data_IF_878275036359
#
_entry.id   IF_878275036359
#
_cell.length_a   1.000
_cell.length_b   1.000
_cell.length_c   1.000
_cell.angle_alpha   90.00
_cell.angle_beta   90.00
_cell.angle_gamma   90.00
#
_symmetry.space_group_name_H-M   'P 1'
#
loop_
_entity.id
_entity.type
_entity.pdbx_description
1 polymer ?
#
# COMPACT_ATOMS: atom_id res chain seq x y z
N UNK A 1 12.41 15.95 30.00
CA UNK A 1 11.90 14.59 30.68
C UNK A 1 13.14 13.78 30.88
N UNK A 2 13.25 13.02 31.79
CA UNK A 2 14.30 12.06 32.24
C UNK A 2 14.36 10.93 31.82
N UNK A 3 15.66 10.54 31.01
CA UNK A 3 16.23 9.33 30.79
C UNK A 3 15.54 8.28 31.52
N UNK A 4 15.39 8.08 32.85
CA UNK A 4 15.80 6.88 33.94
C UNK A 4 14.16 6.57 34.21
N UNK A 5 13.06 6.50 33.82
CA UNK A 5 12.45 6.11 33.90
C UNK A 5 11.60 4.82 33.12
N UNK A 6 11.70 4.59 32.33
CA UNK A 6 11.81 3.35 31.57
C UNK A 6 11.10 2.09 32.82
N UNK A 7 9.90 1.84 32.53
CA UNK A 7 9.86 0.76 33.35
C UNK A 7 10.51 -0.63 33.77
N UNK A 8 10.54 -1.35 34.34
CA UNK A 8 11.39 -2.85 34.32
C UNK A 8 10.68 -3.86 33.13
N UNK A 9 11.76 -4.04 32.36
CA UNK A 9 11.17 -5.25 31.54
C UNK A 9 10.25 -6.28 32.77
N UNK A 10 9.36 -6.41 32.53
CA UNK A 10 8.91 -7.91 33.24
C UNK A 10 9.12 -8.64 32.94
N UNK A 11 10.05 -9.37 34.15
CA UNK A 11 10.71 -10.82 34.02
C UNK A 11 9.86 -12.23 33.86
N UNK A 12 8.21 -11.90 33.76
CA UNK A 12 7.30 -12.79 33.30
C UNK A 12 7.19 -13.59 31.54
N UNK A 13 8.25 -14.86 31.40
CA UNK A 13 7.91 -14.81 29.99
C UNK A 13 6.11 -15.05 29.50
N UNK A 14 6.38 -14.56 28.09
CA UNK A 14 4.75 -14.24 27.62
C UNK A 14 4.38 -15.64 27.85
N UNK A 15 2.76 -15.75 28.66
CA UNK A 15 2.18 -16.60 29.04
C UNK A 15 1.46 -17.90 28.16
N UNK A 16 2.02 -17.29 26.64
CA UNK A 16 1.42 -18.32 25.82
C UNK A 16 2.55 -18.62 24.61
N UNK A 17 3.67 -18.72 24.96
CA UNK A 17 4.84 -19.42 23.93
C UNK A 17 4.20 -20.98 23.58
N UNK A 18 3.30 -20.64 22.64
CA UNK A 18 2.86 -22.00 22.00
C UNK A 18 3.53 -22.78 21.43
N UNK A 19 3.88 -23.86 21.44
CA UNK A 19 4.86 -24.83 20.34
C UNK A 19 3.84 -24.64 19.28
N UNK A 20 3.48 -23.80 18.71
CA UNK A 20 2.58 -23.84 16.95
C UNK A 20 3.49 -24.51 16.07
N UNK A 21 3.28 -25.20 15.42
CA UNK A 21 3.88 -25.48 13.95
C UNK A 21 4.08 -24.43 13.24
N UNK A 22 4.85 -24.41 12.51
CA UNK A 22 5.73 -23.21 11.81
C UNK A 22 4.56 -22.38 10.40
N UNK A 23 3.24 -22.97 11.18
CA UNK A 23 2.12 -22.96 10.07
C UNK A 23 0.75 -22.52 11.08
N UNK A 24 -0.56 -21.57 11.11
CA UNK A 24 -1.53 -21.71 11.82
C UNK A 24 -2.27 -21.25 10.53
N UNK A 25 -3.31 -21.68 9.90
CA UNK A 25 -4.65 -21.39 9.22
C UNK A 25 -5.64 -20.54 9.82
N UNK A 26 -5.10 -19.26 9.47
CA UNK A 26 -6.38 -18.62 9.97
C UNK A 26 -7.41 -18.15 9.25
N UNK A 27 -8.59 -18.09 10.00
CA UNK A 27 -10.05 -18.47 9.31
C UNK A 27 -10.38 -17.05 8.33
N UNK A 28 -10.46 -17.58 7.36
CA UNK A 28 -10.83 -16.13 6.34
C UNK A 28 -9.58 -15.45 5.50
N UNK A 29 -8.78 -16.35 5.65
CA UNK A 29 -7.72 -15.58 5.34
C UNK A 29 -6.89 -17.19 4.29
N UNK A 30 -7.00 -16.89 3.03
CA UNK A 30 -6.12 -18.10 2.24
C UNK A 30 -4.95 -18.69 3.06
N UNK A 31 -4.09 -19.98 2.99
CA UNK A 31 -3.01 -20.09 3.33
C UNK A 31 -1.88 -19.69 2.68
N UNK A 32 -1.57 -18.75 3.72
CA UNK A 32 -0.15 -17.40 2.94
C UNK A 32 1.15 -18.60 3.68
N UNK A 33 1.81 -19.14 2.21
CA UNK A 33 3.83 -19.12 3.02
C UNK A 33 4.26 -17.70 3.02
N UNK A 34 5.34 -18.19 3.78
CA UNK A 34 6.20 -16.49 4.25
C UNK A 34 6.40 -16.04 3.23
N UNK A 35 6.24 -15.02 2.87
CA UNK A 35 6.95 -14.24 2.29
C UNK A 35 6.44 -14.01 0.57
N UNK A 36 5.17 -14.39 0.72
CA UNK A 36 4.73 -14.77 -0.57
C UNK A 36 3.17 -13.61 -0.41
N UNK A 37 3.10 -12.77 -1.26
CA UNK A 37 1.74 -11.98 -1.35
C UNK A 37 0.80 -12.67 -2.31
N UNK A 38 -0.40 -12.98 -1.53
CA UNK A 38 -1.58 -13.82 -2.59
C UNK A 38 -2.90 -12.42 -2.73
N UNK A 39 -2.79 -12.31 -3.69
CA UNK A 39 -4.48 -11.11 -3.89
C UNK A 39 -5.55 -11.39 -3.67
N UNK A 40 -6.12 -10.91 -3.27
CA UNK A 40 -7.76 -11.00 -2.52
C UNK A 40 -8.76 -10.29 -3.26
N UNK A 41 -9.55 -11.30 -4.14
CA UNK A 41 -10.26 -10.74 -4.12
C UNK A 41 -11.59 -10.02 -3.91
N UNK A 42 -12.17 -8.53 -4.68
CA UNK A 42 -13.02 -7.92 -4.03
C UNK A 42 -14.21 -8.51 -3.86
N UNK A 43 -15.13 -7.86 -2.94
CA UNK A 43 -16.60 -8.18 -2.97
C UNK A 43 -17.61 -7.33 -4.22
N UNK A 44 -18.16 -8.45 -4.63
CA UNK A 44 -18.36 -8.34 -5.80
C UNK A 44 -19.77 -7.16 -5.87
N UNK A 45 -19.32 -6.02 -6.11
CA UNK A 45 -20.65 -4.58 -5.73
C UNK A 45 -21.56 -4.83 -7.19
N UNK A 46 -23.10 -4.74 -6.53
CA UNK A 46 -23.90 -4.98 -7.62
C UNK A 46 -23.64 -3.47 -8.51
N UNK A 47 -24.07 -3.51 -9.52
CA UNK A 47 -24.12 -2.65 -10.81
C UNK A 47 -24.92 -2.03 -10.32
N UNK A 48 -24.77 -0.06 -10.58
CA UNK A 48 -26.00 0.57 -10.09
C UNK A 48 -26.98 0.54 -11.01
N UNK A 49 -28.24 0.06 -10.98
CA UNK A 49 -29.26 -0.07 -11.70
C UNK A 49 -30.13 0.97 -11.63
N UNK A 50 -29.92 1.59 -12.88
CA UNK A 50 -31.02 3.32 -13.04
C UNK A 50 -30.15 3.81 -14.17
N UNK A 51 -31.47 4.61 -15.05
CA UNK A 51 -31.45 5.53 -16.14
C UNK A 51 -30.35 6.41 -15.87
N UNK A 52 -29.37 6.86 -16.02
CA UNK A 52 -28.48 7.43 -15.95
C UNK A 52 -29.23 9.17 -16.04
N UNK A 53 -28.88 9.99 -14.96
CA UNK A 53 -29.67 11.20 -14.39
C UNK A 53 -29.37 11.88 -15.53
N UNK A 54 -30.99 12.83 -15.67
CA UNK A 54 -30.93 13.81 -17.50
C UNK A 54 -30.58 14.73 -17.07
N UNK A 55 -29.06 14.58 -18.42
CA UNK A 55 -28.30 15.66 -18.36
C UNK A 55 -29.16 17.15 -19.09
N UNK A 56 -29.35 18.02 -17.92
CA UNK A 56 -29.96 18.96 -18.61
C UNK A 56 -28.61 20.17 -18.98
N UNK A 57 -28.77 20.40 -20.76
CA UNK A 57 -27.61 21.38 -20.81
C UNK A 57 -28.44 22.64 -20.64
N UNK A 58 -27.91 23.39 -20.30
CA UNK A 58 -28.04 25.33 -20.45
C UNK A 58 -27.66 25.30 -21.85
N UNK A 59 -28.63 25.36 -22.38
CA UNK A 59 -28.14 25.87 -24.02
C UNK A 59 -27.22 27.13 -23.28
N UNK A 60 -26.20 27.20 -24.09
CA UNK A 60 -24.94 28.19 -24.49
C UNK A 60 -25.14 29.01 -25.18
N UNK A 61 -26.24 29.67 -25.73
CA UNK A 61 -26.72 30.28 -26.77
C UNK A 61 -26.77 31.55 -26.39
N UNK A 62 -25.42 32.60 -26.51
CA UNK A 62 -25.15 33.79 -26.67
C UNK A 62 -23.57 33.58 -26.59
N UNK A 63 -22.85 32.59 -27.56
CA UNK A 63 -21.22 32.59 -27.93
C UNK A 63 -21.22 33.29 -29.20
N UNK A 64 -20.83 34.71 -28.97
CA UNK A 64 -20.90 35.62 -30.31
C UNK A 64 -19.15 35.35 -31.33
N UNK A 65 -19.02 35.51 -32.61
CA UNK A 65 -18.28 35.29 -33.36
C UNK A 65 -16.54 36.10 -33.08
N UNK A 66 -16.96 37.45 -32.82
CA UNK A 66 -16.34 38.45 -32.03
C UNK A 66 -14.95 37.58 -30.58
N UNK A 67 -16.10 37.21 -29.82
CA UNK A 67 -15.77 36.43 -28.64
C UNK A 67 -14.88 35.19 -29.06
N UNK A 68 -15.09 34.12 -29.90
CA UNK A 68 -14.02 33.38 -30.36
C UNK A 68 -13.43 33.70 -30.78
N UNK A 69 -13.20 34.59 -32.22
CA UNK A 69 -11.84 35.05 -32.69
C UNK A 69 -10.88 35.72 -31.78
N UNK A 70 -11.41 36.26 -30.75
CA UNK A 70 -10.39 37.33 -29.54
C UNK A 70 -9.95 35.51 -28.41
N UNK A 71 -10.49 35.19 -28.50
CA UNK A 71 -10.13 33.71 -27.84
C UNK A 71 -8.80 32.77 -28.27
N UNK A 72 -9.30 32.90 -29.43
CA UNK A 72 -8.23 32.20 -30.63
C UNK A 72 -6.90 32.59 -31.19
N UNK A 73 -7.36 34.19 -30.92
CA UNK A 73 -5.78 35.04 -31.18
C UNK A 73 -5.29 35.00 -29.73
N UNK A 74 -6.11 34.90 -28.69
CA UNK A 74 -5.33 34.83 -27.13
C UNK A 74 -4.65 33.37 -27.21
N UNK A 75 -5.00 32.32 -27.51
CA UNK A 75 -4.77 30.93 -27.48
C UNK A 75 -3.19 30.92 -28.42
N UNK A 76 -3.23 31.47 -30.00
CA UNK A 76 -1.94 31.82 -30.63
C UNK A 76 -1.12 32.52 -29.45
N UNK A 77 -0.95 33.42 -29.21
CA UNK A 77 -0.28 34.62 -28.73
C UNK A 77 0.52 33.82 -27.92
N UNK A 78 -0.19 32.75 -26.87
CA UNK A 78 0.44 32.10 -25.47
C UNK A 78 1.40 31.04 -26.47
N UNK A 79 1.57 30.82 -27.68
CA UNK A 79 2.39 29.77 -28.78
C UNK A 79 3.24 30.29 -29.25
N UNK A 80 4.56 30.18 -28.73
CA UNK A 80 5.69 30.96 -29.10
C UNK A 80 5.77 30.74 -30.86
N UNK A 81 5.41 29.56 -31.17
CA UNK A 81 5.73 28.83 -32.91
C UNK A 81 4.62 29.04 -33.76
N UNK A 82 3.16 29.84 -32.89
CA UNK A 82 2.28 29.98 -33.85
C UNK A 82 2.06 31.34 -34.22
N UNK A 83 2.10 31.13 -36.00
CA UNK A 83 1.94 31.99 -36.84
C UNK A 83 0.15 32.58 -36.92
N UNK A 84 0.42 34.05 -36.36
CA UNK A 84 -0.57 35.15 -36.14
C UNK A 84 -1.47 35.10 -37.46
N UNK A 85 -0.88 35.33 -38.73
CA UNK A 85 -1.71 35.26 -40.11
C UNK A 85 -2.74 34.29 -40.14
N UNK A 86 -3.31 33.05 -39.66
CA UNK A 86 -4.18 32.43 -40.36
C UNK A 86 -5.47 32.96 -39.08
N UNK A 87 -5.43 33.13 -38.24
CA UNK A 87 -6.23 33.77 -37.55
C UNK A 87 -6.91 35.06 -37.38
N UNK A 88 -5.90 36.13 -38.19
CA UNK A 88 -6.49 37.41 -38.28
C UNK A 88 -7.52 37.41 -39.39
N UNK A 89 -6.43 36.45 -41.30
CA UNK A 89 -7.14 36.40 -42.27
C UNK A 89 -8.37 35.48 -42.16
N UNK A 90 -8.80 34.31 -41.45
CA UNK A 90 -9.74 33.69 -41.38
C UNK A 90 -11.10 34.48 -41.67
N UNK A 91 -11.88 34.07 -43.33
CA UNK A 91 -12.95 34.60 -42.83
C UNK A 91 -14.40 32.84 -42.41
N UNK A 92 -14.57 33.77 -41.62
CA UNK A 92 -15.95 32.92 -40.92
C UNK A 92 -17.08 32.96 -42.03
N UNK A 93 -17.23 31.80 -42.78
CA UNK A 93 -18.47 31.91 -43.69
C UNK A 93 -19.96 31.64 -42.46
N UNK A 94 -19.84 30.54 -41.94
CA UNK A 94 -21.11 29.79 -40.77
C UNK A 94 -20.55 30.19 -39.68
N UNK A 95 -21.19 30.25 -38.76
CA UNK A 95 -20.88 30.03 -37.37
C UNK A 95 -22.34 29.50 -36.11
N UNK A 96 -21.93 28.13 -35.87
CA UNK A 96 -23.24 27.41 -34.88
C UNK A 96 -22.07 26.88 -33.31
N UNK A 97 -22.84 27.61 -32.86
CA UNK A 97 -22.73 27.14 -30.88
C UNK A 97 -23.52 25.93 -30.59
N UNK A 98 -21.99 24.70 -30.95
CA UNK A 98 -22.52 23.21 -29.95
C UNK A 98 -22.00 23.55 -28.63
N UNK A 99 -22.74 22.76 -27.31
CA UNK A 99 -22.28 22.53 -26.30
C UNK A 99 -21.93 21.13 -26.15
N UNK A 100 -20.54 20.87 -25.72
CA UNK A 100 -19.88 19.81 -25.42
C UNK A 100 -19.60 19.43 -24.23
N UNK A 101 -19.44 18.51 -23.66
CA UNK A 101 -18.99 18.08 -22.19
C UNK A 101 -17.48 17.54 -22.67
N UNK A 102 -16.57 18.12 -22.18
CA UNK A 102 -15.23 17.69 -21.42
C UNK A 102 -15.46 17.47 -20.33
N UNK A 103 -14.83 15.98 -20.38
CA UNK A 103 -14.87 15.44 -19.29
C UNK A 103 -13.14 14.38 -18.57
N UNK A 104 -12.82 14.13 -17.81
CA UNK A 104 -11.52 13.43 -18.02
C UNK A 104 -11.81 12.68 -16.53
N UNK A 105 -11.96 11.14 -16.72
CA UNK A 105 -11.98 9.88 -16.14
C UNK A 105 -11.10 9.22 -15.31
N UNK A 106 -10.63 10.20 -13.94
CA UNK A 106 -10.21 9.49 -13.48
C UNK A 106 -10.18 7.84 -12.66
N UNK A 107 -10.32 6.99 -12.62
CA UNK A 107 -10.22 5.40 -11.97
C UNK A 107 -9.50 5.39 -11.45
N UNK A 108 -9.73 5.41 -9.96
CA UNK A 108 -8.49 4.47 -8.57
C UNK A 108 -9.63 3.03 -8.67
N UNK A 109 -8.42 2.02 -8.73
CA UNK A 109 -8.62 0.65 -8.31
C UNK A 109 -7.60 0.08 -6.96
N UNK A 110 -8.55 -0.08 -6.10
CA UNK A 110 -8.06 -0.68 -5.17
C UNK A 110 -7.58 -2.53 -5.07
N UNK A 111 -6.37 -2.62 -4.60
CA UNK A 111 -6.12 -4.07 -4.80
C UNK A 111 -5.71 -4.48 -3.33
N UNK A 112 -6.17 -5.74 -2.81
CA UNK A 112 -5.69 -6.08 -1.38
C UNK A 112 -4.67 -7.40 -1.50
N UNK A 113 -3.85 -7.38 -0.75
CA UNK A 113 -3.06 -8.94 -0.74
C UNK A 113 -2.44 -9.35 0.50
N UNK A 114 -2.42 -10.07 1.31
CA UNK A 114 -2.24 -10.92 2.44
C UNK A 114 -1.15 -11.75 2.21
N UNK A 115 -0.21 -11.26 3.70
CA UNK A 115 0.86 -12.41 3.67
C UNK A 115 1.55 -12.67 5.05
N UNK A 116 1.64 -13.13 5.00
CA UNK A 116 2.03 -13.71 6.52
C UNK A 116 4.22 -13.08 7.02
N UNK A 117 4.25 -11.98 8.41
CA UNK A 117 5.07 -11.39 8.32
C UNK A 117 5.91 -11.71 9.80
N UNK A 118 7.15 -11.82 9.39
CA UNK A 118 7.73 -12.75 10.94
C UNK A 118 9.23 -11.18 11.18
N UNK A 119 8.66 -10.88 12.77
CA UNK A 119 9.47 -9.69 13.03
C UNK A 119 10.14 -10.54 14.62
N UNK A 120 11.47 -10.06 15.12
CA UNK A 120 11.78 -10.19 16.13
C UNK A 120 10.94 -9.50 17.24
N UNK A 121 10.76 -10.37 18.63
CA UNK A 121 9.90 -9.60 19.60
C UNK A 121 11.03 -9.30 20.65
N UNK A 122 10.32 -7.62 20.65
CA UNK A 122 11.07 -7.14 21.33
C UNK A 122 10.38 -6.50 23.01
N UNK A 123 9.39 -7.44 23.04
CA UNK A 123 8.33 -7.38 24.20
C UNK A 123 7.56 -6.69 23.85
N UNK A 124 6.32 -6.08 24.83
CA UNK A 124 5.20 -5.06 24.17
C UNK A 124 4.40 -5.94 24.65
N UNK A 125 2.86 -5.45 24.70
CA UNK A 125 1.36 -5.96 23.72
C UNK A 125 1.38 -7.20 22.56
N UNK A 126 0.37 -8.10 22.76
CA UNK A 126 0.46 -9.10 21.80
C UNK A 126 -0.89 -9.03 21.26
N UNK A 127 -1.74 -8.76 20.48
CA UNK A 127 -2.82 -8.95 20.03
C UNK A 127 -2.91 -10.16 19.34
N UNK A 128 -3.61 -11.12 20.19
CA UNK A 128 -3.49 -12.57 19.39
C UNK A 128 -5.03 -12.94 19.17
N UNK A 129 -5.42 -14.11 18.77
CA UNK A 129 -6.16 -14.79 18.94
C UNK A 129 -7.32 -14.56 19.51
N UNK A 130 -6.74 -14.73 20.99
CA UNK A 130 -7.35 -14.64 22.39
C UNK A 130 -8.55 -13.06 22.82
N UNK A 131 -8.14 -12.27 21.93
CA UNK A 131 -8.57 -11.12 21.50
C UNK A 131 -10.25 -10.51 20.99
N UNK A 132 -10.23 -11.90 20.10
CA UNK A 132 -11.00 -11.73 19.04
C UNK A 132 -10.95 -12.42 18.26
N UNK A 133 -11.96 -12.80 16.62
CA UNK A 133 -11.67 -13.47 15.42
C UNK A 133 -11.17 -12.17 14.76
N UNK A 134 -10.10 -12.66 13.85
CA UNK A 134 -9.63 -11.47 13.01
C UNK A 134 -10.67 -11.06 11.88
N UNK A 135 -10.09 -9.81 11.43
CA UNK A 135 -11.42 -8.86 10.65
C UNK A 135 -11.14 -9.76 9.04
N UNK A 136 -11.80 -9.86 8.22
CA UNK A 136 -11.75 -10.16 6.64
C UNK A 136 -11.11 -9.52 5.90
N UNK A 137 -10.02 -9.51 4.81
CA UNK A 137 -9.47 -9.06 4.39
C UNK A 137 -10.12 -7.13 3.80
N UNK A 138 -11.71 -7.66 3.50
CA UNK A 138 -12.06 -6.32 2.84
C UNK A 138 -13.00 -5.80 4.23
N UNK A 139 -13.46 -6.26 5.36
CA UNK A 139 -14.08 -5.88 6.42
C UNK A 139 -13.42 -4.89 7.07
N UNK A 140 -11.84 -4.91 7.15
CA UNK A 140 -11.17 -4.23 7.24
C UNK A 140 -10.85 -2.64 6.74
N UNK A 141 -11.25 -1.92 7.68
CA UNK A 141 -10.73 -0.18 7.16
C UNK A 141 -9.59 0.47 6.76
N UNK A 142 -9.13 0.38 5.44
CA UNK A 142 -8.07 0.70 4.89
C UNK A 142 -8.60 2.42 4.21
N UNK A 143 -7.96 3.12 5.15
CA UNK A 143 -8.32 4.81 4.63
C UNK A 143 -7.04 5.34 3.59
N UNK A 144 -7.27 5.64 2.65
CA UNK A 144 -6.52 6.06 1.32
C UNK A 144 -5.51 7.10 2.45
N UNK A 145 -4.46 7.41 2.04
CA UNK A 145 -4.17 8.58 2.72
C UNK A 145 -4.28 9.74 1.52
N UNK A 146 -4.67 9.92 0.49
CA UNK A 146 -5.58 10.90 -0.52
C UNK A 146 -5.90 10.35 -1.48
N UNK A 147 -7.65 10.56 -2.06
CA UNK A 147 -7.88 10.23 -2.64
C UNK A 147 -7.74 10.60 -3.61
N UNK A 148 -7.78 9.66 -4.97
CA UNK A 148 -6.44 9.00 -6.20
C UNK A 148 -5.48 10.01 -6.59
N UNK A 149 -5.14 9.10 -5.49
CA UNK A 149 -3.25 9.22 -5.47
C UNK A 149 -2.81 7.66 -5.29
N UNK A 150 -1.95 7.10 -6.63
CA UNK A 150 -0.94 5.92 -6.33
C UNK A 150 -0.88 5.81 -4.90
N UNK A 151 -0.60 4.46 -4.40
CA UNK A 151 -0.27 4.78 -2.56
C UNK A 151 -0.05 3.04 -2.75
N UNK A 152 0.63 2.55 -1.66
CA UNK A 152 0.92 1.06 -1.13
C UNK A 152 1.06 1.59 0.57
N UNK A 153 0.12 0.09 1.39
CA UNK A 153 0.40 0.79 2.50
C UNK A 153 0.42 -1.04 3.08
N UNK A 154 1.27 -1.78 3.82
CA UNK A 154 1.53 -2.75 4.96
C UNK A 154 0.80 -2.61 6.42
N UNK A 155 -0.16 -3.09 6.58
CA UNK A 155 -1.10 -3.00 7.62
C UNK A 155 -1.53 -4.19 8.84
N UNK A 156 -0.48 -4.10 9.77
CA UNK A 156 -0.77 -5.75 10.61
C UNK A 156 -2.21 -5.75 11.04
N UNK A 157 -2.97 -7.13 10.71
CA UNK A 157 -4.27 -7.79 10.95
C UNK A 157 -4.44 -7.80 12.65
N UNK A 158 -5.35 -7.07 12.95
CA UNK A 158 -5.94 -7.51 14.55
C UNK A 158 -6.05 -8.92 14.80
N UNK A 159 -5.59 -9.35 15.93
CA UNK A 159 -5.81 -10.35 16.65
C UNK A 159 -5.47 -11.65 15.89
N UNK A 160 -4.03 -11.38 14.98
CA UNK A 160 -3.44 -12.33 14.23
C UNK A 160 -2.43 -12.73 15.06
N UNK A 161 -1.47 -12.01 15.99
CA UNK A 161 -0.18 -11.59 16.67
C UNK A 161 -0.06 -12.82 17.30
N UNK A 162 1.11 -13.65 17.24
CA UNK A 162 1.54 -14.86 18.24
C UNK A 162 3.30 -14.71 18.47
N UNK A 163 3.55 -14.92 19.42
CA UNK A 163 4.55 -14.91 20.04
C UNK A 163 5.51 -16.22 19.72
N UNK A 164 6.54 -16.56 19.12
CA UNK A 164 6.80 -17.99 18.66
C UNK A 164 7.86 -18.47 18.81
N UNK A 165 8.34 -20.16 19.24
CA UNK A 165 10.08 -19.93 19.54
C UNK A 165 10.43 -19.87 18.08
N UNK A 166 11.65 -19.07 17.98
CA UNK A 166 12.17 -19.06 16.38
C UNK A 166 12.76 -20.88 16.28
N UNK A 167 12.65 -21.19 15.35
CA UNK A 167 12.40 -22.64 14.61
C UNK A 167 13.98 -23.02 14.72
N UNK A 168 14.87 -22.06 13.97
CA UNK A 168 16.63 -21.54 13.66
C UNK A 168 16.70 -22.25 15.50
N UNK A 169 16.59 -21.77 16.46
CA UNK A 169 17.46 -21.88 17.55
C UNK A 169 16.36 -22.13 19.13
N UNK A 170 15.28 -22.46 18.76
CA UNK A 170 13.93 -23.15 19.75
C UNK A 170 14.22 -22.80 20.92
N UNK A 171 14.28 -21.14 21.43
CA UNK A 171 14.16 -19.91 22.15
C UNK A 171 15.99 -20.10 22.96
N UNK A 172 16.96 -20.52 22.89
CA UNK A 172 18.11 -20.99 23.07
C UNK A 172 18.70 -20.13 22.70
N UNK A 173 18.92 -19.34 21.76
CA UNK A 173 19.68 -18.17 21.06
C UNK A 173 20.81 -18.51 20.26
N UNK A 174 20.70 -19.96 19.85
CA UNK A 174 21.42 -20.81 19.29
C UNK A 174 21.30 -21.83 18.28
N UNK A 175 21.80 -22.14 16.84
CA UNK A 175 20.96 -22.94 16.36
C UNK A 175 21.69 -24.25 16.13
N UNK A 176 20.94 -25.35 15.65
CA UNK A 176 21.39 -26.57 15.70
C UNK A 176 21.82 -26.75 14.21
N UNK A 177 23.28 -26.33 14.11
CA UNK A 177 23.88 -26.65 12.47
C UNK A 177 23.88 -28.30 12.28
N UNK A 178 23.76 -29.02 11.44
CA UNK A 178 24.09 -30.35 10.86
C UNK A 178 25.73 -30.50 10.25
N UNK A 179 26.72 -30.67 10.66
CA UNK A 179 27.79 -30.87 10.63
C UNK A 179 27.99 -32.46 10.28
N UNK A 180 28.24 -32.37 8.94
CA UNK A 180 28.80 -33.78 8.57
C UNK A 180 29.33 -34.88 9.51
N UNK A 181 28.53 -35.54 10.20
CA UNK A 181 28.99 -36.96 10.95
C UNK A 181 28.72 -36.21 12.43
N UNK A 182 28.47 -35.10 13.42
CA UNK A 182 28.19 -34.72 14.96
C UNK A 182 26.99 -33.95 14.92
N UNK A 183 26.46 -34.51 16.03
CA UNK A 183 25.24 -33.92 16.30
C UNK A 183 25.64 -32.95 17.64
N UNK A 184 26.41 -31.76 17.34
CA UNK A 184 26.59 -30.84 17.67
C UNK A 184 26.08 -29.79 17.60
N UNK A 185 25.72 -28.74 19.10
CA UNK A 185 24.83 -27.84 18.74
C UNK A 185 25.83 -26.60 18.28
N UNK A 186 25.68 -25.88 17.25
CA UNK A 186 26.06 -24.71 16.98
C UNK A 186 26.04 -23.65 17.41
N UNK A 187 26.74 -22.52 17.94
CA UNK A 187 25.95 -21.27 18.06
C UNK A 187 25.89 -20.65 16.93
N UNK A 188 24.33 -19.24 17.71
CA UNK A 188 24.50 -18.19 16.37
C UNK A 188 25.90 -17.85 15.90
N UNK A 189 25.86 -17.54 14.31
CA UNK A 189 27.15 -17.09 13.38
C UNK A 189 27.37 -15.75 14.02
N UNK A 190 26.19 -15.09 14.70
CA UNK A 190 26.38 -13.46 14.75
C UNK A 190 26.38 -13.33 16.19
N UNK A 191 25.92 -14.07 17.23
CA UNK A 191 26.22 -13.37 18.45
C UNK A 191 26.62 -14.43 19.24
N UNK A 192 27.32 -15.90 18.55
CA UNK A 192 27.97 -17.12 19.53
C UNK A 192 27.31 -17.49 20.72
N UNK A 193 25.97 -16.92 20.76
CA UNK A 193 24.96 -17.93 21.85
C UNK A 193 24.32 -16.76 23.03
N UNK A 194 25.29 -15.55 22.79
CA UNK A 194 24.83 -14.02 24.04
C UNK A 194 23.64 -13.48 23.45
N UNK A 195 23.10 -13.52 22.31
CA UNK A 195 21.98 -12.99 21.85
C UNK A 195 22.44 -11.52 21.72
N UNK A 196 23.72 -11.09 21.70
CA UNK A 196 24.27 -9.74 22.06
C UNK A 196 25.61 -9.65 21.02
N UNK A 197 25.37 -8.78 19.80
CA UNK A 197 27.06 -8.59 18.93
C UNK A 197 27.57 -6.94 19.70
N UNK A 198 28.60 -6.99 19.66
CA UNK A 198 29.38 -6.11 19.74
C UNK A 198 29.68 -5.63 18.71
N UNK A 199 29.22 -4.46 17.85
CA UNK A 199 29.79 -3.99 16.68
C UNK A 199 30.25 -2.48 17.17
N UNK A 200 31.03 -2.03 16.12
CA UNK A 200 31.24 -0.31 16.97
C UNK A 200 30.23 0.31 16.17
N UNK A 201 29.91 1.52 16.73
CA UNK A 201 28.82 2.12 16.49
C UNK A 201 29.61 3.41 15.38
N UNK A 202 29.54 3.88 14.23
CA UNK A 202 29.71 4.55 13.38
C UNK A 202 29.46 6.12 13.98
N UNK A 203 28.20 6.23 14.18
CA UNK A 203 27.07 7.13 14.61
C UNK A 203 27.89 7.31 15.75
N UNK A 204 28.39 7.21 16.69
CA UNK A 204 28.47 7.17 18.35
C UNK A 204 30.15 7.17 18.15
N UNK A 205 30.84 6.50 17.50
CA UNK A 205 32.50 6.63 17.19
C UNK A 205 32.73 5.63 18.68
N UNK A 206 31.84 4.91 19.43
CA UNK A 206 32.42 3.62 20.10
C UNK A 206 31.79 2.46 19.86
N UNK A 207 32.23 1.49 20.39
CA UNK A 207 31.75 0.34 20.67
C UNK A 207 30.20 0.29 21.44
N UNK A 208 29.83 -0.40 20.94
CA UNK A 208 28.38 -0.74 21.49
C UNK A 208 27.61 -2.12 21.43
N UNK A 209 27.32 -2.67 22.15
CA UNK A 209 26.59 -4.04 22.35
C UNK A 209 25.16 -3.90 21.99
N UNK A 210 24.70 -4.43 20.95
CA UNK A 210 23.69 -4.36 20.43
C UNK A 210 22.64 -6.01 20.05
N UNK A 211 21.83 -6.06 20.30
CA UNK A 211 21.26 -6.82 19.75
C UNK A 211 21.06 -7.54 18.92
N UNK A 212 21.04 -9.22 18.83
CA UNK A 212 21.19 -9.95 18.04
C UNK A 212 20.41 -9.80 16.55
N UNK A 213 20.64 -9.25 15.42
CA UNK A 213 19.41 -9.00 14.50
C UNK A 213 18.86 -10.01 13.96
N UNK A 214 19.09 -11.60 14.28
CA UNK A 214 18.33 -12.70 13.83
C UNK A 214 17.58 -13.40 14.86
N UNK A 215 17.90 -13.05 16.41
CA UNK A 215 17.18 -13.53 17.37
C UNK A 215 17.06 -12.90 18.63
N UNK A 216 17.52 -11.83 18.40
CA UNK A 216 17.42 -10.24 19.47
C UNK A 216 17.84 -11.21 20.98
N UNK A 217 18.26 -12.00 20.88
CA UNK A 217 19.15 -12.63 22.40
C UNK A 217 17.78 -13.63 22.62
N UNK A 218 16.39 -13.22 22.95
CA UNK A 218 15.79 -14.42 23.42
C UNK A 218 14.93 -15.61 22.76
N UNK A 219 15.54 -15.15 21.43
CA UNK A 219 15.10 -16.26 20.37
C UNK A 219 13.41 -16.52 20.16
N UNK A 220 12.86 -15.44 20.58
CA UNK A 220 11.35 -15.35 20.58
C UNK A 220 10.90 -14.35 18.77
N UNK A 221 10.17 -14.74 18.21
CA UNK A 221 9.90 -14.17 17.32
C UNK A 221 8.21 -13.66 17.53
N UNK A 222 7.85 -12.45 16.81
CA UNK A 222 6.32 -12.30 16.29
C UNK A 222 5.71 -12.91 15.06
N UNK A 223 4.92 -13.43 14.95
CA UNK A 223 4.48 -13.56 13.90
C UNK A 223 2.85 -12.44 13.40
N UNK A 224 2.89 -12.52 12.49
CA UNK A 224 2.10 -11.50 12.37
C UNK A 224 1.10 -11.39 10.70
N UNK A 225 0.02 -11.32 10.87
CA UNK A 225 -0.66 -11.38 8.90
C UNK A 225 -0.75 -10.15 9.06
N UNK A 226 -0.12 -9.86 7.59
CA UNK A 226 -0.15 -8.50 6.98
C UNK A 226 -0.64 -8.46 5.65
N UNK A 227 -1.48 -7.25 5.70
CA UNK A 227 -2.73 -6.77 4.80
C UNK A 227 -1.41 -5.53 4.33
N UNK A 228 -1.58 -5.95 2.89
CA UNK A 228 -0.89 -5.36 1.74
C UNK A 228 -2.12 -4.48 1.00
N UNK A 229 -1.92 -3.19 0.85
CA UNK A 229 -2.94 -2.17 -0.11
C UNK A 229 -2.62 -2.05 -0.67
N UNK A 230 -2.86 -1.70 -2.29
CA UNK A 230 -2.39 -1.11 -3.31
C UNK A 230 -3.29 -0.21 -3.71
N UNK A 231 -2.91 1.02 -4.14
CA UNK A 231 -4.27 2.32 -4.75
C UNK A 231 -3.65 2.24 -5.84
N UNK A 232 -4.01 2.50 -7.21
CA UNK A 232 -3.13 2.43 -8.48
C UNK A 232 -4.62 3.54 -9.56
N UNK A 233 -4.19 4.57 -9.46
CA UNK A 233 -4.81 5.29 -10.51
C UNK A 233 -4.54 5.12 -11.90
N UNK A 234 -5.25 4.93 -12.98
CA UNK A 234 -5.74 4.32 -14.07
C UNK A 234 -6.13 5.83 -14.59
N UNK A 235 -5.34 6.66 -15.54
CA UNK A 235 -5.66 7.74 -16.59
C UNK A 235 -6.92 7.20 -17.66
N UNK A 236 -8.01 7.35 -18.39
CA UNK A 236 -8.27 6.29 -19.06
C UNK A 236 -8.06 7.87 -20.15
N UNK A 237 -7.69 7.68 -21.41
CA UNK A 237 -7.61 8.48 -22.25
C UNK A 237 -9.07 9.40 -22.75
N UNK A 238 -8.49 9.97 -23.29
CA UNK A 238 -9.71 11.33 -23.44
C UNK A 238 -10.20 10.71 -24.25
N UNK A 239 -11.91 10.02 -24.31
CA UNK A 239 -12.83 9.99 -24.75
C UNK A 239 -13.66 11.03 -25.36
N UNK A 240 -13.00 11.91 -26.20
CA UNK A 240 -13.90 12.61 -26.80
C UNK A 240 -14.99 11.89 -27.06
N UNK A 241 -15.55 11.78 -26.68
CA UNK A 241 -17.51 11.53 -27.72
C UNK A 241 -17.54 12.18 -28.84
N UNK A 242 -16.95 11.43 -30.06
CA UNK A 242 -16.94 11.88 -30.83
C UNK A 242 -18.67 12.03 -31.48
N UNK A 243 -19.39 13.04 -31.27
CA UNK A 243 -20.71 13.63 -32.06
C UNK A 243 -20.31 13.79 -32.92
N UNK A 244 -20.33 13.40 -34.18
CA UNK A 244 -20.48 13.53 -35.99
C UNK A 244 -20.97 15.09 -36.41
N UNK A 245 -19.08 15.91 -36.34
CA UNK A 245 -19.04 16.87 -36.93
C UNK A 245 -18.14 17.09 -37.96
N UNK A 246 -17.82 15.92 -38.74
CA UNK A 246 -16.85 15.54 -39.99
C UNK A 246 -18.17 15.09 -41.10
N UNK A 247 -18.99 16.63 -41.41
CA UNK A 247 -19.07 16.76 -42.54
C UNK A 247 -19.21 18.22 -42.86
N UNK A 248 -19.09 18.54 -44.14
CA UNK A 248 -18.73 20.24 -44.62
C UNK A 248 -17.36 20.40 -43.91
N UNK A 249 -16.10 20.31 -44.87
CA UNK A 249 -16.12 21.32 -46.04
C UNK A 249 -15.57 20.11 -47.62
N UNK A 250 -15.95 20.00 -48.33
CA UNK A 250 -15.05 19.89 -49.67
C UNK A 250 -15.28 21.17 -50.27
#
# INVERSE_FOLDING_TARGET
MDPSQLPPASDEPPQNVSKIPDYQEIPGYVSVTFGQDIPVKPPTQPHPQGNPPPMTFTDLSNLDEESCRQARYQFVSEHCCYGSKPVKEIKITDFKGITAIHYILETSAEGRSTMNAKAPYIGGPVDGPENGPPPLPWTFPCTPDQTFRTHSKKIEVPHTSVVCCCPGCDQRGWNRRWHFGSRSRAKCTTCDGDGRVQQYDSQQQRQGTFMCHRCHGDGLYKRILSLFECMNIALIDIFSLNMNVLNLLS
#
